data_IF_910083999325
#
_entry.id   IF_910083999325
#
_cell.length_a   1.000
_cell.length_b   1.000
_cell.length_c   1.000
_cell.angle_alpha   90.00
_cell.angle_beta   90.00
_cell.angle_gamma   90.00
#
_symmetry.space_group_name_H-M   'P 1'
#
loop_
_entity.id
_entity.type
_entity.pdbx_description
1 polymer ?
#
# COMPACT_ATOMS: atom_id res chain seq x y z
N UNK A 1 -38.62 -64.97 15.72
CA UNK A 1 -36.90 -64.90 15.52
C UNK A 1 -36.25 -64.00 15.46
N UNK A 2 -35.26 -63.46 17.18
CA UNK A 2 -34.45 -62.47 16.69
C UNK A 2 -33.63 -62.57 16.17
N UNK A 3 -32.56 -62.06 14.98
CA UNK A 3 -31.08 -61.73 14.95
C UNK A 3 -30.52 -60.37 14.57
N UNK A 4 -29.49 -60.45 15.13
CA UNK A 4 -28.66 -59.28 15.65
C UNK A 4 -28.10 -57.96 15.40
N UNK A 5 -28.36 -56.85 15.67
CA UNK A 5 -27.36 -55.92 15.25
C UNK A 5 -25.69 -55.49 16.11
N UNK A 6 -24.79 -55.22 16.05
CA UNK A 6 -23.67 -55.39 16.46
C UNK A 6 -23.45 -53.70 16.49
N UNK A 7 -22.49 -53.43 17.70
CA UNK A 7 -21.57 -52.23 17.89
C UNK A 7 -22.00 -51.17 18.06
N UNK A 8 -22.10 -50.87 19.42
CA UNK A 8 -21.96 -49.72 20.26
C UNK A 8 -20.84 -49.28 20.35
N UNK A 9 -20.18 -48.02 20.27
CA UNK A 9 -19.26 -47.57 20.16
C UNK A 9 -19.05 -46.21 21.54
N UNK A 10 -19.32 -46.05 22.52
CA UNK A 10 -18.65 -44.75 23.06
C UNK A 10 -18.42 -43.73 22.69
N UNK A 11 -19.43 -42.59 23.38
CA UNK A 11 -18.97 -41.20 22.90
C UNK A 11 -18.13 -40.71 24.77
N UNK A 12 -16.80 -40.45 24.66
CA UNK A 12 -16.51 -39.49 25.99
C UNK A 12 -17.40 -38.85 26.56
N UNK A 13 -16.77 -38.69 27.73
CA UNK A 13 -18.10 -37.68 28.92
C UNK A 13 -17.12 -35.77 28.81
N UNK A 14 -18.49 -35.52 28.60
CA UNK A 14 -18.59 -33.60 29.36
C UNK A 14 -17.70 -33.64 30.40
N UNK A 15 -16.96 -32.56 30.70
CA UNK A 15 -16.07 -32.12 31.53
C UNK A 15 -16.02 -30.96 31.90
N UNK A 16 -16.17 -30.45 32.91
CA UNK A 16 -17.19 -29.04 33.99
C UNK A 16 -16.69 -28.48 33.38
N UNK A 17 -17.31 -27.09 33.84
CA UNK A 17 -16.57 -25.81 34.18
C UNK A 17 -16.47 -25.74 35.70
N UNK A 18 -14.86 -24.44 35.18
CA UNK A 18 -14.06 -23.93 36.38
C UNK A 18 -12.99 -23.50 36.25
N UNK A 19 -12.34 -22.47 35.49
CA UNK A 19 -11.87 -21.59 36.65
C UNK A 19 -11.04 -20.37 35.69
N UNK A 20 -11.19 -19.38 36.20
CA UNK A 20 -10.45 -17.79 35.65
C UNK A 20 -9.02 -17.85 35.76
N UNK A 21 -8.45 -18.03 34.87
CA UNK A 21 -6.90 -16.84 34.81
C UNK A 21 -7.33 -15.77 34.61
N UNK A 22 -6.10 -15.25 35.91
CA UNK A 22 -6.12 -13.79 36.13
C UNK A 22 -5.02 -12.81 35.11
N UNK A 23 -5.85 -11.79 34.51
CA UNK A 23 -5.06 -10.94 33.79
C UNK A 23 -3.80 -10.59 34.19
N UNK A 24 -2.99 -10.65 33.55
CA UNK A 24 -1.55 -10.48 33.75
C UNK A 24 -1.34 -8.69 33.42
N UNK A 25 -1.19 -7.99 34.57
CA UNK A 25 -0.65 -6.64 34.23
C UNK A 25 0.80 -7.28 33.93
N UNK A 26 1.05 -6.72 32.69
CA UNK A 26 2.57 -6.11 32.17
C UNK A 26 2.55 -4.69 32.51
N UNK A 27 3.92 -4.39 33.42
CA UNK A 27 4.31 -3.09 34.45
C UNK A 27 4.77 -2.60 32.75
N UNK A 28 4.01 -1.01 33.30
CA UNK A 28 4.60 0.19 32.61
C UNK A 28 5.61 -0.04 32.69
N UNK A 29 7.04 0.08 31.87
CA UNK A 29 8.38 0.62 32.15
C UNK A 29 8.25 2.14 31.60
N UNK A 30 8.92 3.05 32.50
CA UNK A 30 9.14 4.26 32.08
C UNK A 30 10.07 4.84 31.18
N UNK A 31 9.42 5.28 29.84
CA UNK A 31 10.44 5.89 28.93
C UNK A 31 11.15 7.29 28.99
N UNK A 32 12.29 7.58 29.56
CA UNK A 32 12.66 8.41 29.90
C UNK A 32 12.84 9.70 28.54
N UNK A 33 12.02 10.79 28.21
CA UNK A 33 11.66 12.32 27.69
C UNK A 33 12.91 12.31 27.88
N UNK A 34 14.52 12.94 27.13
CA UNK A 34 15.79 13.61 27.10
C UNK A 34 15.71 14.16 26.43
N UNK A 35 15.07 15.83 26.80
CA UNK A 35 15.21 16.62 25.60
C UNK A 35 17.03 16.91 25.87
N UNK A 36 17.80 17.33 24.89
CA UNK A 36 18.97 18.26 24.79
C UNK A 36 19.07 18.76 23.61
N UNK A 37 19.98 20.27 24.43
CA UNK A 37 19.89 21.27 23.74
C UNK A 37 20.67 21.61 23.53
N UNK A 38 21.30 22.42 22.19
CA UNK A 38 22.92 23.09 21.77
C UNK A 38 24.03 22.40 21.89
N UNK A 39 24.91 23.08 21.08
CA UNK A 39 25.19 23.60 19.60
C UNK A 39 26.55 23.76 18.97
N UNK A 40 26.68 24.47 17.98
CA UNK A 40 28.39 25.05 17.32
C UNK A 40 29.23 23.46 16.99
N UNK A 41 30.07 23.53 15.64
CA UNK A 41 30.42 24.91 15.02
C UNK A 41 30.65 24.03 13.39
N UNK A 42 30.50 24.44 12.43
CA UNK A 42 31.35 24.24 11.21
C UNK A 42 31.07 25.43 10.20
N UNK A 43 31.24 26.80 10.23
CA UNK A 43 30.90 27.89 9.48
C UNK A 43 31.90 27.94 8.59
N UNK A 44 32.32 27.76 7.07
CA UNK A 44 33.09 28.59 6.45
C UNK A 44 33.18 27.59 5.12
N UNK A 45 33.17 27.90 4.08
CA UNK A 45 33.20 28.43 2.80
C UNK A 45 31.80 27.35 1.89
N UNK A 46 30.73 27.86 2.07
CA UNK A 46 29.56 28.11 1.42
C UNK A 46 29.01 29.23 1.03
N UNK A 47 29.66 30.73 1.43
CA UNK A 47 28.97 31.76 0.81
C UNK A 47 29.66 32.12 -0.21
N UNK A 48 29.20 31.54 -1.68
CA UNK A 48 28.97 32.37 -3.07
C UNK A 48 28.02 31.47 -4.01
N UNK A 49 27.99 30.05 -3.35
CA UNK A 49 26.90 29.74 -4.52
C UNK A 49 25.52 30.14 -4.02
N UNK A 50 25.04 30.44 -2.90
CA UNK A 50 24.00 30.45 -2.28
C UNK A 50 23.09 31.42 -2.75
N UNK A 51 23.44 32.79 -3.69
CA UNK A 51 22.83 33.85 -4.25
C UNK A 51 21.98 33.74 -5.69
N UNK A 52 21.74 32.43 -6.18
CA UNK A 52 21.05 32.31 -7.58
C UNK A 52 19.74 31.38 -6.68
N UNK A 53 20.28 31.05 -5.56
CA UNK A 53 18.77 30.03 -4.70
C UNK A 53 18.13 30.91 -3.75
N UNK A 54 18.27 31.75 -3.75
CA UNK A 54 17.27 32.44 -2.80
C UNK A 54 16.29 33.72 -2.99
N UNK A 55 15.68 33.49 -4.42
CA UNK A 55 14.72 34.35 -4.79
C UNK A 55 13.37 33.35 -5.30
N UNK A 56 12.82 32.74 -3.85
CA UNK A 56 11.81 31.68 -4.03
C UNK A 56 11.86 30.21 -3.10
N UNK A 57 11.71 30.82 -1.44
CA UNK A 57 11.52 29.84 -0.53
C UNK A 57 11.03 30.25 0.36
N UNK A 58 9.74 30.47 0.20
CA UNK A 58 8.84 31.00 1.17
C UNK A 58 7.71 29.61 1.10
N UNK A 59 7.63 28.34 2.13
CA UNK A 59 6.70 27.82 1.98
C UNK A 59 6.83 26.51 0.98
N UNK A 60 7.66 26.25 0.62
CA UNK A 60 8.29 25.46 -0.65
C UNK A 60 8.59 24.02 -0.70
N UNK A 61 7.88 22.81 -0.13
CA UNK A 61 8.13 21.80 -0.48
C UNK A 61 6.71 20.99 -1.19
N UNK A 62 5.37 20.97 -1.08
CA UNK A 62 3.83 20.55 -1.52
C UNK A 62 3.77 21.64 -2.18
N UNK A 63 2.82 20.91 -3.49
CA UNK A 63 2.18 21.23 -4.57
C UNK A 63 0.85 21.48 -3.18
N UNK A 64 0.06 23.07 -4.35
CA UNK A 64 -1.48 22.91 -4.02
C UNK A 64 -2.37 22.32 -3.97
N UNK A 65 -2.18 21.51 -5.05
CA UNK A 65 -3.01 20.45 -5.07
C UNK A 65 -2.90 19.76 -3.88
N UNK A 66 -1.93 19.14 -3.33
CA UNK A 66 -1.24 17.99 -2.30
C UNK A 66 -1.73 19.08 -0.87
N UNK A 67 -1.89 19.96 -0.43
CA UNK A 67 -2.52 20.83 0.18
C UNK A 67 -3.74 20.84 0.62
N UNK A 68 -4.43 20.67 -0.63
CA UNK A 68 -5.95 20.80 -1.03
C UNK A 68 -6.39 19.35 -0.49
N UNK A 69 -5.81 17.82 -0.94
CA UNK A 69 -6.11 16.84 -0.93
C UNK A 69 -5.82 16.39 0.78
N UNK A 70 -4.66 17.16 1.70
CA UNK A 70 -4.84 17.10 2.96
C UNK A 70 -6.15 17.21 3.61
N UNK A 71 -6.63 18.53 3.15
CA UNK A 71 -7.63 19.03 4.17
C UNK A 71 -8.31 18.08 3.70
N UNK A 72 -9.15 17.71 2.44
CA UNK A 72 -9.83 16.67 2.09
C UNK A 72 -9.84 15.62 2.59
N UNK A 73 -9.05 14.94 2.94
CA UNK A 73 -8.77 13.67 3.66
C UNK A 73 -8.52 13.62 5.49
N UNK A 74 -8.71 14.98 5.64
CA UNK A 74 -8.50 15.02 7.40
C UNK A 74 -10.07 15.72 7.48
N UNK A 75 -10.73 15.88 6.86
CA UNK A 75 -12.34 16.20 6.57
C UNK A 75 -12.97 14.55 6.40
N UNK A 76 -12.21 14.21 5.82
CA UNK A 76 -13.13 12.57 5.74
C UNK A 76 -13.25 11.71 7.12
N UNK A 77 -11.83 11.90 7.49
CA UNK A 77 -11.04 11.36 8.15
C UNK A 77 -12.51 11.49 9.90
N UNK A 78 -11.94 12.64 10.17
CA UNK A 78 -13.25 13.28 11.26
C UNK A 78 -14.74 12.82 10.71
N UNK A 79 -15.29 12.97 9.58
CA UNK A 79 -16.13 12.69 9.08
C UNK A 79 -16.44 10.92 10.06
N UNK A 80 -15.48 10.38 9.33
CA UNK A 80 -16.05 8.83 9.70
C UNK A 80 -15.96 8.45 10.98
N UNK A 81 -15.24 9.31 12.20
CA UNK A 81 -15.60 9.08 13.59
C UNK A 81 -16.79 10.01 13.71
N UNK A 82 -17.13 10.97 13.38
CA UNK A 82 -18.55 11.64 13.67
C UNK A 82 -18.25 12.99 14.11
N UNK A 83 -17.10 13.06 13.30
CA UNK A 83 -16.69 14.66 14.61
C UNK A 83 -16.46 15.25 13.06
N UNK A 84 -17.22 16.77 13.36
CA UNK A 84 -17.22 17.90 12.71
C UNK A 84 -16.12 19.13 13.39
N UNK A 85 -15.32 19.48 11.90
CA UNK A 85 -14.30 20.22 11.81
C UNK A 85 -14.33 22.08 11.62
N UNK A 86 -14.60 22.58 12.97
CA UNK A 86 -13.90 24.45 12.21
C UNK A 86 -12.84 24.54 11.56
N UNK A 87 -13.09 25.67 11.28
CA UNK A 87 -11.66 25.86 10.21
C UNK A 87 -10.12 26.05 11.42
N UNK A 88 -10.56 26.49 12.83
CA UNK A 88 -9.57 26.75 13.64
C UNK A 88 -8.95 25.17 14.44
N UNK A 89 -9.74 24.06 13.99
CA UNK A 89 -9.53 22.94 14.79
C UNK A 89 -9.03 22.04 13.51
N UNK A 90 -9.02 22.53 12.54
CA UNK A 90 -8.44 21.39 11.21
C UNK A 90 -7.08 22.24 11.04
N UNK A 91 -6.75 23.50 11.30
CA UNK A 91 -5.71 24.20 11.24
C UNK A 91 -4.62 23.22 12.48
N UNK A 92 -5.29 22.24 13.34
CA UNK A 92 -4.78 21.89 14.28
C UNK A 92 -4.24 20.68 14.08
N UNK A 93 -4.83 20.03 13.53
CA UNK A 93 -4.61 18.35 12.71
C UNK A 93 -3.97 17.98 11.89
N UNK A 94 -3.43 18.95 10.78
CA UNK A 94 -2.81 18.71 9.80
C UNK A 94 -1.40 18.31 9.91
N UNK A 95 -0.77 17.23 10.75
CA UNK A 95 0.39 17.48 10.78
C UNK A 95 1.12 18.23 11.47
N UNK A 96 0.81 18.72 12.32
CA UNK A 96 1.03 19.77 13.85
C UNK A 96 2.35 20.87 13.22
N UNK A 97 1.47 21.79 12.20
CA UNK A 97 2.42 22.97 12.26
C UNK A 97 1.53 24.08 11.71
N UNK A 98 0.64 25.18 12.87
CA UNK A 98 -0.37 25.82 12.18
C UNK A 98 0.67 26.87 11.17
N UNK A 99 1.14 26.36 9.80
CA UNK A 99 1.35 27.04 8.47
C UNK A 99 0.45 27.95 8.64
N UNK A 100 0.58 29.59 8.65
CA UNK A 100 -0.57 30.55 8.07
C UNK A 100 -0.49 30.26 6.72
N UNK A 101 -2.07 29.92 6.24
CA UNK A 101 -2.18 29.63 4.85
C UNK A 101 -4.02 29.09 4.67
N UNK A 102 -4.05 27.79 5.56
CA UNK A 102 -5.06 27.03 5.27
C UNK A 102 -6.24 27.64 5.63
N UNK A 103 -6.91 28.38 5.85
CA UNK A 103 -8.01 29.40 5.83
C UNK A 103 -7.88 29.74 4.17
N UNK A 104 -6.81 30.02 3.33
CA UNK A 104 -6.80 30.21 1.79
C UNK A 104 -6.99 28.70 1.16
N UNK A 105 -6.37 27.63 1.60
CA UNK A 105 -6.87 26.32 0.90
C UNK A 105 -8.44 25.67 1.26
N UNK A 106 -9.10 25.97 2.24
CA UNK A 106 -10.71 26.01 2.92
C UNK A 106 -11.51 26.98 2.13
N UNK A 107 -11.12 28.59 1.66
CA UNK A 107 -11.45 28.91 0.81
C UNK A 107 -11.47 28.79 -0.66
N UNK A 108 -10.78 28.37 -1.10
CA UNK A 108 -10.20 27.78 -2.28
C UNK A 108 -11.36 26.41 -2.50
N UNK A 109 -11.28 25.32 -2.19
CA UNK A 109 -12.40 24.17 -2.14
C UNK A 109 -13.84 25.00 -1.55
N UNK A 110 -14.25 25.95 -0.92
CA UNK A 110 -15.56 26.64 -1.26
C UNK A 110 -16.11 27.09 -2.55
N UNK A 111 -14.79 27.79 -3.00
CA UNK A 111 -15.02 28.41 -4.13
C UNK A 111 -14.84 27.37 -5.45
N UNK A 112 -14.23 26.39 -5.19
CA UNK A 112 -14.54 25.12 -6.04
C UNK A 112 -15.88 24.22 -5.94
N UNK A 113 -16.64 24.72 -4.69
CA UNK A 113 -17.56 24.09 -4.57
C UNK A 113 -17.44 22.47 -3.87
N UNK A 114 -16.49 22.31 -3.27
CA UNK A 114 -16.09 20.92 -2.72
C UNK A 114 -16.22 20.81 -1.53
N UNK A 115 -16.45 22.23 -0.54
CA UNK A 115 -16.87 22.24 0.68
C UNK A 115 -17.25 23.56 0.86
N UNK A 116 -18.02 23.61 1.76
CA UNK A 116 -19.25 24.96 2.52
C UNK A 116 -19.31 24.89 3.73
N UNK A 117 -18.83 26.26 4.32
CA UNK A 117 -18.53 26.68 5.79
C UNK A 117 -20.04 27.33 6.27
N UNK A 118 -20.68 26.33 7.01
CA UNK A 118 -21.79 26.86 8.15
C UNK A 118 -21.66 27.32 9.04
N UNK A 119 -22.06 28.10 9.98
CA UNK A 119 -21.81 27.92 11.18
C UNK A 119 -20.11 28.31 12.13
N UNK A 120 -19.01 28.13 10.94
CA UNK A 120 -17.91 27.96 11.52
C UNK A 120 -17.31 26.57 11.09
N UNK A 121 -18.33 25.36 11.01
CA UNK A 121 -17.94 24.57 10.63
C UNK A 121 -17.88 23.87 9.11
N UNK A 122 -16.61 22.92 8.85
CA UNK A 122 -16.10 22.98 7.59
C UNK A 122 -16.78 21.72 7.00
N UNK A 123 -17.60 21.86 6.08
CA UNK A 123 -18.87 20.70 5.65
C UNK A 123 -18.38 20.34 4.29
N UNK A 124 -18.21 18.94 3.97
CA UNK A 124 -18.33 18.50 2.06
C UNK A 124 -19.44 18.68 1.53
N UNK A 125 -18.92 18.88 0.29
CA UNK A 125 -20.15 18.88 -0.60
C UNK A 125 -19.95 17.23 -1.35
N UNK A 126 -21.15 16.80 -1.70
CA UNK A 126 -21.19 15.30 -2.58
C UNK A 126 -19.91 15.21 -3.44
N UNK A 127 -19.48 16.77 -4.03
CA UNK A 127 -17.97 16.23 -5.24
C UNK A 127 -17.11 15.94 -4.18
N UNK A 128 -16.86 16.98 -3.05
CA UNK A 128 -15.65 16.90 -1.95
C UNK A 128 -15.39 15.88 -1.49
N UNK A 129 -16.46 15.09 -1.25
CA UNK A 129 -16.75 13.63 -0.61
C UNK A 129 -16.64 12.56 -1.04
N UNK A 130 -16.15 12.46 -2.69
CA UNK A 130 -16.06 11.72 -3.51
C UNK A 130 -14.45 12.22 -3.79
N UNK A 131 -13.72 13.39 -4.25
CA UNK A 131 -12.83 13.70 -3.61
C UNK A 131 -11.66 12.85 -2.66
N UNK A 132 -12.32 13.12 -1.50
CA UNK A 132 -11.75 12.85 -0.26
C UNK A 132 -11.58 11.87 0.37
N UNK A 133 -12.69 11.04 -0.37
CA UNK A 133 -13.01 9.29 -0.40
C UNK A 133 -11.63 8.88 -0.99
N UNK A 134 -11.17 9.39 -2.36
CA UNK A 134 -10.25 9.02 -3.17
C UNK A 134 -8.68 8.86 -2.26
N UNK A 135 -8.77 10.68 -2.00
CA UNK A 135 -7.40 10.52 -0.90
C UNK A 135 -7.17 9.61 0.47
N UNK A 136 -8.20 9.73 1.18
CA UNK A 136 -8.02 8.58 2.15
C UNK A 136 -7.47 7.47 2.07
N UNK A 137 -8.45 6.69 0.45
CA UNK A 137 -7.99 5.32 -0.08
C UNK A 137 -6.52 5.36 -0.31
N UNK A 138 -5.85 6.55 -1.30
CA UNK A 138 -4.69 6.38 -1.46
C UNK A 138 -3.40 6.26 -0.37
N UNK A 139 -3.70 7.17 0.99
CA UNK A 139 -3.11 7.26 1.80
C UNK A 139 -3.38 5.75 2.54
N UNK A 140 -4.57 5.17 3.17
CA UNK A 140 -4.77 4.20 3.65
C UNK A 140 -4.26 2.61 3.14
N UNK A 141 -4.35 2.83 1.37
CA UNK A 141 -3.40 1.66 0.66
C UNK A 141 -2.01 1.68 0.72
N UNK A 142 -1.55 3.03 0.81
CA UNK A 142 0.12 3.25 0.85
C UNK A 142 0.64 3.28 2.49
N UNK A 143 0.07 2.90 2.81
CA UNK A 143 0.22 2.46 4.98
C UNK A 143 0.33 1.06 4.65
N UNK A 144 -0.93 0.30 3.87
CA UNK A 144 -0.53 -1.39 4.18
C UNK A 144 0.27 -1.64 3.82
N UNK A 145 0.63 -0.75 2.20
CA UNK A 145 1.75 -1.10 1.18
C UNK A 145 3.12 -0.83 2.42
N UNK A 146 3.43 0.38 2.51
CA UNK A 146 4.75 0.62 3.58
C UNK A 146 5.09 -0.59 4.81
N UNK A 147 4.04 -0.87 5.54
CA UNK A 147 3.89 -1.17 6.62
C UNK A 147 3.76 -2.92 6.74
N UNK A 148 3.32 -3.46 5.70
CA UNK A 148 2.76 -4.80 5.74
C UNK A 148 3.34 -5.52 4.72
N UNK A 149 3.87 -4.34 3.95
CA UNK A 149 4.64 -5.39 3.08
C UNK A 149 5.96 -4.89 2.32
N UNK A 150 6.88 -3.72 3.31
CA UNK A 150 7.87 -3.46 3.16
C UNK A 150 8.56 -3.82 4.50
N UNK A 151 7.53 -3.50 5.62
CA UNK A 151 7.94 -3.91 7.00
C UNK A 151 8.33 -2.57 7.73
N UNK A 152 8.21 -1.38 6.92
CA UNK A 152 8.55 -0.02 7.76
C UNK A 152 7.98 0.04 8.97
N UNK A 153 8.82 0.84 10.24
CA UNK A 153 8.60 1.18 11.25
C UNK A 153 7.41 2.63 10.99
N UNK A 154 6.06 2.17 11.87
CA UNK A 154 4.93 2.97 12.01
C UNK A 154 5.33 4.22 11.75
N UNK A 155 6.29 5.31 12.24
CA UNK A 155 6.63 6.41 12.14
C UNK A 155 6.72 6.74 10.90
N UNK A 156 8.05 5.82 10.21
CA UNK A 156 8.10 5.99 8.90
C UNK A 156 7.13 5.79 7.77
N UNK A 157 6.21 4.79 8.04
CA UNK A 157 5.11 4.83 6.78
C UNK A 157 4.23 5.56 7.12
N UNK A 158 3.96 6.28 8.24
CA UNK A 158 3.06 7.68 8.18
C UNK A 158 3.83 8.91 6.84
N UNK A 159 5.03 9.25 6.96
CA UNK A 159 5.83 9.85 6.25
C UNK A 159 5.58 9.58 4.70
N UNK A 160 6.34 8.04 4.96
CA UNK A 160 5.98 7.82 3.35
C UNK A 160 5.06 7.89 2.72
N UNK A 161 3.65 7.32 3.39
CA UNK A 161 2.52 7.35 2.44
C UNK A 161 1.78 8.63 2.55
N UNK A 162 2.39 9.62 3.10
CA UNK A 162 1.52 11.51 2.63
C UNK A 162 2.90 11.48 1.90
N UNK A 163 4.16 11.20 1.50
CA UNK A 163 4.66 11.62 0.61
C UNK A 163 4.05 11.03 -0.82
N UNK A 164 3.84 9.45 -1.25
CA UNK A 164 3.31 8.94 -2.29
C UNK A 164 1.99 9.05 -2.55
N UNK A 165 0.81 9.56 -1.73
CA UNK A 165 -0.45 9.34 -2.17
C UNK A 165 -1.17 10.50 -2.80
N UNK A 166 -0.50 12.01 -3.07
CA UNK A 166 -0.77 12.72 -4.08
C UNK A 166 -0.45 12.82 -5.25
N UNK A 167 0.78 11.35 -5.92
CA UNK A 167 1.36 10.98 -6.75
C UNK A 167 0.82 9.68 -7.32
N UNK A 168 0.20 9.19 -6.50
CA UNK A 168 -0.77 7.79 -6.94
C UNK A 168 -1.89 8.07 -8.31
N UNK A 169 -1.74 8.02 -9.54
CA UNK A 169 -2.93 7.87 -10.12
C UNK A 169 -3.84 6.72 -9.94
N UNK A 170 -5.12 7.21 -9.94
CA UNK A 170 -6.19 6.06 -10.04
C UNK A 170 -5.80 4.53 -10.34
N UNK A 171 -5.33 4.70 -11.20
CA UNK A 171 -4.84 3.18 -11.94
C UNK A 171 -3.88 2.77 -10.70
N UNK A 172 -2.94 3.31 -10.49
CA UNK A 172 -1.41 2.76 -9.81
C UNK A 172 -2.61 2.47 -8.11
N UNK A 173 -3.29 3.44 -8.10
CA UNK A 173 -3.70 2.94 -6.65
C UNK A 173 -4.79 1.84 -6.27
N UNK A 174 -5.30 1.59 -7.93
CA UNK A 174 -6.15 -0.07 -7.83
C UNK A 174 -4.89 -1.18 -8.55
N UNK A 175 -4.30 -1.01 -8.64
CA UNK A 175 -3.10 -1.84 -8.95
C UNK A 175 -2.57 -2.42 -7.12
N UNK A 176 -2.03 -1.19 -6.79
CA UNK A 176 -1.78 -1.58 -5.43
C UNK A 176 -3.01 -2.04 -4.67
N UNK A 177 -4.15 -1.28 -4.50
CA UNK A 177 -5.08 -2.32 -3.96
C UNK A 177 -5.16 -3.66 -4.33
N UNK A 178 -5.09 -4.16 -5.98
CA UNK A 178 -4.81 -5.42 -6.01
C UNK A 178 -4.26 -6.27 -5.31
N UNK A 179 -2.67 -5.58 -5.58
CA UNK A 179 -1.27 -6.05 -5.26
C UNK A 179 -1.39 -6.59 -3.70
N UNK A 180 -1.89 -6.21 -2.49
CA UNK A 180 -2.55 -6.23 -1.34
C UNK A 180 -3.41 -7.11 -1.21
N UNK A 181 -4.36 -7.78 -2.29
CA UNK A 181 -5.61 -8.75 -2.07
C UNK A 181 -6.27 -7.70 -1.81
N UNK A 182 -6.84 -6.61 -1.89
CA UNK A 182 -7.99 -5.62 -1.04
C UNK A 182 -7.87 -5.39 0.09
N UNK A 183 -6.95 -5.39 1.19
CA UNK A 183 -7.47 -5.28 2.40
C UNK A 183 -8.94 -4.15 2.69
N UNK A 184 -9.69 -4.49 3.47
CA UNK A 184 -10.92 -4.00 4.42
C UNK A 184 -10.35 -2.99 5.03
N UNK A 185 -9.17 -2.61 5.81
CA UNK A 185 -8.16 -1.59 6.74
C UNK A 185 -7.31 -1.57 6.72
N UNK A 186 -6.76 -0.60 7.13
CA UNK A 186 -5.34 0.07 7.06
C UNK A 186 -4.97 -0.40 8.35
N UNK A 187 -3.18 -0.04 8.88
CA UNK A 187 -2.49 -0.73 10.06
C UNK A 187 -3.08 0.28 11.08
N UNK A 188 -3.69 1.29 11.25
CA UNK A 188 -4.50 1.97 12.17
C UNK A 188 -5.72 1.71 12.58
N UNK A 189 -6.42 0.67 11.77
CA UNK A 189 -8.13 0.44 11.94
C UNK A 189 -8.87 0.65 11.31
N UNK A 190 -8.21 2.09 10.40
CA UNK A 190 -9.41 3.09 9.50
C UNK A 190 -9.73 1.65 8.38
N UNK A 191 -11.04 2.15 8.07
CA UNK A 191 -11.60 1.30 6.85
C UNK A 191 -11.11 1.86 5.69
N UNK A 192 -10.48 0.97 4.44
CA UNK A 192 -10.03 1.50 3.26
C UNK A 192 -11.14 1.55 2.11
N UNK A 193 -12.28 2.92 1.84
CA UNK A 193 -12.79 2.92 0.87
C UNK A 193 -13.12 2.47 -0.35
N UNK A 194 -13.52 1.36 -0.77
CA UNK A 194 -13.71 0.36 -2.17
C UNK A 194 -13.62 1.20 -3.34
N UNK A 195 -12.57 0.62 -4.48
CA UNK A 195 -12.79 1.62 -5.33
C UNK A 195 -13.15 0.46 -6.48
N UNK A 196 -12.96 0.31 -7.88
CA UNK A 196 -13.47 -0.01 -9.17
C UNK A 196 -12.76 -1.74 -8.90
N UNK A 197 -11.47 -1.55 -8.88
CA UNK A 197 -10.70 -3.38 -8.43
C UNK A 197 -11.57 -3.90 -7.50
N UNK A 198 -12.24 -3.59 -6.22
CA UNK A 198 -12.51 -4.24 -5.56
C UNK A 198 -13.81 -4.68 -5.71
N UNK A 199 -14.51 -4.68 -6.66
CA UNK A 199 -15.65 -5.35 -7.59
C UNK A 199 -15.87 -6.24 -8.37
N UNK A 200 -15.01 -6.37 -8.80
CA UNK A 200 -14.48 -7.36 -9.92
C UNK A 200 -13.51 -9.06 -9.26
N UNK A 201 -13.30 -8.88 -7.29
CA UNK A 201 -13.22 -9.83 -6.60
C UNK A 201 -14.26 -10.81 -6.24
N UNK A 202 -15.28 -10.38 -5.88
CA UNK A 202 -16.30 -10.92 -5.77
C UNK A 202 -16.38 -12.21 -6.64
N UNK A 203 -15.84 -13.16 -7.74
CA UNK A 203 -15.51 -13.96 -8.40
C UNK A 203 -14.25 -14.90 -8.35
N UNK A 204 -12.48 -14.43 -7.99
CA UNK A 204 -11.69 -15.03 -8.33
C UNK A 204 -10.98 -15.39 -7.19
N UNK A 205 -10.55 -16.41 -6.93
CA UNK A 205 -9.64 -16.66 -5.72
C UNK A 205 -8.62 -15.56 -6.35
N UNK A 206 -7.82 -15.44 -4.98
CA UNK A 206 -6.47 -14.57 -5.20
C UNK A 206 -5.77 -15.16 -5.85
N UNK A 207 -4.98 -14.80 -6.96
CA UNK A 207 -3.87 -15.87 -7.69
C UNK A 207 -2.89 -14.86 -6.84
N UNK A 208 -1.65 -15.37 -6.98
CA UNK A 208 -0.27 -14.23 -7.05
C UNK A 208 -0.42 -13.78 -8.20
N UNK A 209 0.14 -12.24 -7.94
CA UNK A 209 0.60 -11.35 -9.01
C UNK A 209 2.04 -11.52 -9.88
N UNK A 210 2.66 -12.44 -8.69
CA UNK A 210 3.87 -12.62 -9.51
C UNK A 210 4.21 -14.58 -9.07
N UNK A 211 4.44 -14.94 -10.06
CA UNK A 211 5.02 -16.48 -9.71
C UNK A 211 5.91 -17.07 -10.84
N UNK A 212 7.07 -17.88 -9.97
CA UNK A 212 7.86 -18.58 -10.63
C UNK A 212 7.17 -19.37 -12.29
N UNK A 213 8.41 -19.07 -13.57
CA UNK A 213 8.15 -19.92 -14.28
C UNK A 213 7.94 -21.27 -13.97
N UNK A 214 8.39 -21.80 -13.25
CA UNK A 214 8.36 -23.34 -12.84
C UNK A 214 6.81 -23.55 -12.58
N UNK A 215 5.93 -22.68 -11.82
CA UNK A 215 4.76 -22.66 -11.68
C UNK A 215 3.83 -22.64 -12.46
N UNK A 216 4.25 -21.59 -13.36
CA UNK A 216 3.00 -21.99 -14.71
C UNK A 216 2.64 -23.32 -15.36
N UNK A 217 1.71 -23.49 -15.59
CA UNK A 217 0.74 -24.60 -16.62
C UNK A 217 1.48 -24.28 -18.26
N UNK A 218 1.80 -25.36 -18.43
CA UNK A 218 1.96 -25.63 -20.25
C UNK A 218 0.82 -24.85 -20.91
N UNK A 219 1.19 -23.28 -21.89
CA UNK A 219 0.00 -23.07 -22.80
C UNK A 219 -0.59 -21.55 -21.95
N UNK A 220 0.14 -21.39 -20.67
CA UNK A 220 -0.10 -20.47 -19.73
C UNK A 220 1.38 -19.38 -20.84
N UNK A 221 0.52 -17.78 -20.06
CA UNK A 221 1.71 -16.37 -20.32
C UNK A 221 2.05 -15.79 -19.31
N UNK A 222 3.31 -15.14 -19.14
CA UNK A 222 3.91 -14.54 -18.16
C UNK A 222 4.40 -12.90 -18.59
N UNK A 223 4.48 -12.01 -18.56
CA UNK A 223 5.81 -11.27 -18.59
C UNK A 223 6.87 -11.05 -17.38
N UNK A 224 7.79 -11.37 -17.80
CA UNK A 224 8.81 -11.28 -16.47
C UNK A 224 9.29 -9.96 -16.42
N UNK A 225 8.75 -10.47 -15.09
CA UNK A 225 9.29 -9.22 -13.74
C UNK A 225 10.45 -8.68 -13.40
N UNK A 226 11.09 -10.15 -12.80
CA UNK A 226 12.95 -10.39 -11.96
C UNK A 226 13.22 -11.76 -12.49
N UNK A 227 14.56 -11.83 -13.07
CA UNK A 227 15.24 -12.54 -12.97
C UNK A 227 16.59 -12.80 -11.95
N UNK A 228 16.45 -13.51 -11.55
CA UNK A 228 17.38 -14.02 -9.89
C UNK A 228 17.93 -15.28 -10.35
N UNK A 229 19.02 -15.30 -11.26
CA UNK A 229 19.83 -16.81 -11.60
C UNK A 229 20.87 -16.74 -10.76
N UNK A 230 21.37 -17.64 -9.88
CA UNK A 230 22.51 -18.02 -9.39
C UNK A 230 23.88 -17.63 -9.54
N UNK A 231 23.95 -17.31 -10.76
CA UNK A 231 25.62 -17.04 -11.41
C UNK A 231 25.14 -15.90 -12.39
N UNK A 232 25.84 -15.02 -12.18
CA UNK A 232 26.16 -13.72 -13.22
C UNK A 232 25.98 -14.20 -15.05
N UNK A 233 26.90 -15.42 -15.59
CA UNK A 233 27.12 -15.16 -16.41
C UNK A 233 25.45 -15.64 -17.29
N UNK A 234 24.67 -16.35 -16.44
CA UNK A 234 23.11 -17.29 -16.74
C UNK A 234 22.39 -15.71 -17.03
N UNK A 235 22.66 -14.83 -16.31
CA UNK A 235 21.86 -13.67 -16.43
C UNK A 235 21.83 -12.71 -18.13
N UNK A 236 23.30 -12.80 -18.23
CA UNK A 236 23.97 -12.21 -19.78
C UNK A 236 23.38 -12.80 -21.19
N UNK A 237 23.87 -14.51 -20.70
CA UNK A 237 23.17 -15.49 -21.73
C UNK A 237 21.60 -15.07 -21.90
N UNK A 238 20.68 -15.57 -20.50
CA UNK A 238 18.92 -14.96 -20.99
C UNK A 238 19.07 -13.94 -21.77
N UNK A 239 19.58 -12.65 -21.54
CA UNK A 239 19.38 -11.29 -21.67
C UNK A 239 19.73 -11.19 -23.38
N UNK A 240 21.17 -11.75 -23.90
CA UNK A 240 20.89 -12.39 -24.80
C UNK A 240 19.89 -13.00 -26.00
N UNK A 241 19.39 -13.94 -25.57
CA UNK A 241 18.77 -14.95 -25.64
C UNK A 241 16.80 -14.19 -25.66
N UNK A 242 17.00 -12.71 -25.20
CA UNK A 242 15.59 -12.12 -25.04
C UNK A 242 14.73 -12.58 -24.01
N UNK A 243 14.99 -12.96 -23.25
CA UNK A 243 14.76 -12.91 -21.76
C UNK A 243 15.20 -12.22 -20.96
N UNK A 244 14.43 -10.97 -20.70
CA UNK A 244 14.64 -9.64 -20.06
C UNK A 244 13.21 -9.29 -19.05
N UNK A 245 13.19 -8.60 -18.03
CA UNK A 245 12.55 -7.80 -17.73
C UNK A 245 11.70 -7.13 -18.67
N UNK A 246 10.18 -7.21 -18.58
CA UNK A 246 9.19 -6.80 -19.65
C UNK A 246 9.04 -8.15 -20.73
N UNK A 247 9.41 -8.96 -21.38
CA UNK A 247 9.53 -9.82 -21.67
C UNK A 247 8.06 -10.78 -21.70
N UNK A 248 7.32 -10.89 -22.88
CA UNK A 248 6.62 -12.07 -22.36
C UNK A 248 7.21 -13.57 -22.88
N UNK A 249 6.96 -14.47 -21.81
CA UNK A 249 7.47 -15.96 -21.99
C UNK A 249 5.78 -16.28 -22.11
N UNK A 250 5.68 -17.79 -23.15
CA UNK A 250 4.49 -18.64 -23.07
C UNK A 250 5.25 -19.61 -22.92
N UNK A 251 5.07 -20.74 -21.54
CA UNK A 251 5.10 -22.08 -21.09
C UNK A 251 5.24 -22.86 -22.18
N UNK A 252 5.44 -23.85 -22.81
CA UNK A 252 5.09 -24.60 -23.68
C UNK A 252 5.46 -26.03 -23.11
N UNK A 253 6.52 -26.44 -22.56
CA UNK A 253 6.51 -27.87 -22.36
C UNK A 253 7.34 -27.69 -20.55
N UNK A 254 7.22 -28.23 -19.51
CA UNK A 254 7.41 -28.34 -18.44
C UNK A 254 8.62 -29.88 -17.85
N UNK A 255 8.38 -30.59 -18.63
CA UNK A 255 9.31 -31.50 -18.38
C UNK A 255 9.48 -32.39 -19.97
N UNK A 256 10.15 -33.30 -20.41
CA UNK A 256 11.94 -33.32 -19.38
C UNK A 256 12.68 -32.27 -19.36
N UNK A 257 12.75 -31.10 -19.99
CA UNK A 257 12.96 -29.28 -19.75
C UNK A 257 12.01 -28.56 -19.60
N UNK A 258 12.18 -27.58 -19.42
CA UNK A 258 11.65 -26.38 -19.59
C UNK A 258 11.87 -25.55 -20.69
N UNK A 259 10.43 -25.64 -21.37
CA UNK A 259 10.65 -25.09 -22.78
C UNK A 259 9.85 -23.98 -22.94
N UNK A 260 10.34 -22.97 -23.29
CA UNK A 260 9.43 -21.24 -23.25
C UNK A 260 9.22 -21.03 -24.64
N UNK A 261 8.19 -19.98 -25.18
CA UNK A 261 8.93 -19.15 -26.15
C UNK A 261 8.63 -18.09 -25.87
N UNK A 262 9.72 -17.34 -26.32
CA UNK A 262 9.88 -15.63 -25.88
C UNK A 262 9.86 -15.46 -27.27
N UNK A 263 8.70 -14.25 -27.97
CA UNK A 263 8.04 -13.77 -29.05
C UNK A 263 8.35 -14.87 -30.30
N UNK A 264 8.79 -15.38 -30.64
CA UNK A 264 8.81 -16.50 -31.66
C UNK A 264 10.55 -18.03 -31.39
N UNK A 265 10.88 -17.53 -30.58
CA UNK A 265 12.30 -18.36 -30.54
C UNK A 265 11.90 -19.41 -29.08
N UNK A 266 12.16 -20.81 -29.54
CA UNK A 266 11.65 -21.36 -28.90
C UNK A 266 13.45 -22.04 -27.67
N UNK A 267 12.90 -22.01 -26.20
CA UNK A 267 14.35 -21.86 -25.30
C UNK A 267 14.01 -22.80 -24.40
N UNK A 268 14.98 -24.31 -24.81
CA UNK A 268 14.98 -24.76 -23.15
C UNK A 268 15.89 -24.43 -22.81
N UNK A 269 15.70 -24.60 -21.37
CA UNK A 269 16.19 -23.75 -19.95
C UNK A 269 16.11 -24.93 -18.89
N UNK A 270 17.60 -24.89 -18.34
CA UNK A 270 17.82 -25.83 -17.35
C UNK A 270 16.71 -25.27 -16.40
N UNK A 271 16.17 -26.70 -15.47
CA UNK A 271 15.43 -26.06 -14.22
C UNK A 271 15.73 -25.37 -13.02
N UNK A 272 17.48 -25.27 -12.73
CA UNK A 272 17.61 -24.07 -11.85
C UNK A 272 17.27 -22.75 -12.64
N UNK A 273 17.85 -22.41 -13.92
CA UNK A 273 17.10 -21.35 -14.74
C UNK A 273 16.25 -20.83 -14.58
N UNK A 274 14.94 -21.82 -14.66
CA UNK A 274 13.73 -21.44 -15.12
C UNK A 274 13.29 -21.15 -13.58
N UNK A 275 13.72 -21.96 -12.30
CA UNK A 275 13.40 -21.40 -10.96
C UNK A 275 13.71 -19.62 -10.69
N UNK A 276 14.74 -19.62 -11.21
CA UNK A 276 15.06 -18.34 -11.16
C UNK A 276 14.07 -17.18 -12.02
N UNK A 277 13.50 -17.45 -12.69
CA UNK A 277 12.57 -16.69 -13.32
C UNK A 277 11.33 -15.95 -12.98
N UNK A 278 10.89 -15.33 -12.48
CA UNK A 278 9.44 -14.13 -11.72
C UNK A 278 8.60 -13.72 -13.28
N UNK A 279 7.83 -14.26 -13.16
CA UNK A 279 6.98 -13.36 -14.26
C UNK A 279 5.44 -13.16 -13.38
N UNK A 280 4.37 -12.01 -13.87
CA UNK A 280 3.40 -11.98 -13.67
C UNK A 280 2.60 -12.58 -14.53
N UNK A 281 1.37 -13.53 -14.39
CA UNK A 281 0.57 -14.05 -15.15
C UNK A 281 -0.11 -13.31 -16.23
N UNK A 282 -0.21 -13.75 -17.52
CA UNK A 282 -0.97 -12.69 -18.12
C UNK A 282 -2.74 -13.65 -18.98
N UNK A 283 -3.13 -13.39 -17.80
CA UNK A 283 -4.86 -13.92 -17.79
C UNK A 283 -5.37 -13.43 -19.40
N UNK A 284 -5.32 -15.19 -20.26
CA UNK A 284 -6.09 -14.56 -21.59
C UNK A 284 -7.51 -14.29 -20.74
N UNK A 285 -7.94 -12.73 -22.12
CA UNK A 285 -9.34 -11.99 -21.65
C UNK A 285 -10.35 -12.78 -22.57
#
# INVERSE_FOLDING_TARGET
>A
MRAPLPGAALLPPLMPAGSLLPQRLLPQLPVPVRGCVHRQSLAGKIAEKEKIVSEGLSVLGRTAEAAREEVLEELWTAAEAGIELSVTALARTIHAGASEGWGGVIQELVERGLARVESGLVRLSAEGEAEARQAARRHRLAEVLFNQVLELPMETTELEACRIEHVLSPQATDAVCSFLGHPPVCPHGRPIPPGPCCHTLSRKSVAPLITRLVDLVPGERGRVVLLAPRHRDRLEQLTDLGVIPGAVLLLKQRKPSVVVEVDRTLLALEDEIAEGIYLRPLAEW
#
